data_IF_603267239785
#
_entry.id   IF_603267239785
#
_cell.length_a   1.000
_cell.length_b   1.000
_cell.length_c   1.000
_cell.angle_alpha   90.00
_cell.angle_beta   90.00
_cell.angle_gamma   90.00
#
_symmetry.space_group_name_H-M   'P 1'
#
loop_
_entity.id
_entity.type
_entity.pdbx_description
1 polymer ?
#
# COMPACT_ATOMS: atom_id res chain seq x y z
N UNK A 1 -10.80 4.04 -25.18
CA UNK A 1 -11.17 5.42 -24.90
C UNK A 1 -10.74 5.38 -23.09
N UNK A 2 -9.73 5.79 -23.20
CA UNK A 2 -9.48 6.01 -21.46
C UNK A 2 -10.32 7.51 -20.86
N UNK A 3 -10.45 7.24 -20.26
CA UNK A 3 -11.19 8.33 -19.50
C UNK A 3 -10.46 9.67 -18.76
N UNK A 4 -9.76 9.78 -18.93
CA UNK A 4 -8.94 10.59 -18.62
C UNK A 4 -8.75 11.11 -17.32
N UNK A 5 -9.06 10.46 -15.98
CA UNK A 5 -9.35 10.40 -15.01
C UNK A 5 -8.24 10.56 -14.01
N UNK A 6 -7.91 11.48 -13.62
CA UNK A 6 -6.77 11.88 -12.04
C UNK A 6 -6.91 11.57 -10.91
N UNK A 7 -6.25 10.76 -10.59
CA UNK A 7 -6.43 10.64 -9.17
C UNK A 7 -5.15 11.12 -8.61
N UNK A 8 -5.04 12.08 -7.45
CA UNK A 8 -4.04 12.22 -6.62
C UNK A 8 -3.87 11.50 -5.53
N UNK A 9 -2.56 10.89 -6.06
CA UNK A 9 -1.77 9.89 -4.67
C UNK A 9 -1.72 10.70 -3.55
N UNK A 10 -0.48 11.68 -3.13
CA UNK A 10 -0.63 12.11 -2.55
C UNK A 10 -1.04 12.65 -0.95
N UNK A 11 -2.20 13.04 -1.11
CA UNK A 11 -3.45 13.25 0.04
C UNK A 11 -3.64 11.74 0.70
N UNK A 12 -3.89 10.64 -0.70
CA UNK A 12 -3.84 9.48 -0.11
C UNK A 12 -3.23 8.62 1.16
N UNK A 13 -1.82 8.67 0.28
CA UNK A 13 -0.73 8.10 1.05
C UNK A 13 -0.18 9.07 2.47
N UNK A 14 -0.76 10.47 2.18
CA UNK A 14 -0.81 10.92 4.11
C UNK A 14 -1.53 10.36 4.48
N UNK A 15 -2.95 10.19 4.37
CA UNK A 15 -4.23 9.68 5.07
C UNK A 15 -3.89 8.18 5.48
N UNK A 16 -2.66 7.53 4.65
CA UNK A 16 -3.16 5.44 4.97
C UNK A 16 -1.51 6.05 6.37
N UNK A 17 -0.29 7.00 5.78
CA UNK A 17 0.27 7.04 7.14
C UNK A 17 -0.32 7.38 8.30
N UNK A 18 -1.03 8.79 8.21
CA UNK A 18 -1.49 9.17 9.39
C UNK A 18 -2.25 7.56 10.50
N UNK A 19 -3.01 7.22 9.68
CA UNK A 19 -3.85 5.69 10.06
C UNK A 19 -3.28 4.75 10.79
N UNK A 20 -2.15 4.83 9.87
CA UNK A 20 -1.29 3.25 10.54
C UNK A 20 -0.48 3.61 11.41
N UNK A 21 0.36 5.14 11.44
CA UNK A 21 0.92 5.66 12.76
C UNK A 21 -0.39 5.46 14.48
N UNK A 22 -1.61 5.81 14.06
CA UNK A 22 -1.99 6.31 14.95
C UNK A 22 -2.31 4.37 15.43
N UNK A 23 -2.39 3.32 14.49
CA UNK A 23 -2.65 2.22 14.82
C UNK A 23 -1.29 1.25 15.56
N UNK A 24 -0.09 1.89 14.58
CA UNK A 24 1.04 1.80 15.53
C UNK A 24 2.15 2.57 15.79
N UNK A 25 2.13 2.89 17.05
CA UNK A 25 2.41 4.44 17.63
C UNK A 25 4.15 3.90 17.75
N UNK A 26 4.67 2.71 17.58
CA UNK A 26 6.15 2.54 18.32
C UNK A 26 6.72 2.44 16.89
N UNK A 27 6.68 2.54 15.76
CA UNK A 27 7.13 3.78 14.71
C UNK A 27 7.77 4.37 14.74
N UNK A 28 7.18 5.63 15.24
CA UNK A 28 7.58 6.82 15.88
C UNK A 28 9.53 6.71 16.46
N UNK A 29 8.80 5.40 17.35
CA UNK A 29 10.00 5.12 18.60
C UNK A 29 11.49 4.70 17.59
N UNK A 30 10.77 4.18 16.62
CA UNK A 30 12.18 3.29 15.75
C UNK A 30 12.68 3.86 14.57
N UNK A 31 11.89 4.85 13.62
CA UNK A 31 11.65 5.22 12.44
C UNK A 31 12.51 7.01 12.91
N UNK A 32 11.78 7.34 13.34
CA UNK A 32 11.79 9.02 14.14
C UNK A 32 11.06 9.84 13.47
N UNK A 33 11.74 11.05 13.06
CA UNK A 33 11.09 11.91 12.13
C UNK A 33 11.06 12.08 10.91
N UNK A 34 12.27 11.06 10.23
CA UNK A 34 12.18 10.43 9.30
C UNK A 34 10.60 9.63 8.56
N UNK A 35 10.63 8.89 9.52
CA UNK A 35 9.34 7.74 9.15
C UNK A 35 8.15 8.23 8.51
N UNK A 36 7.87 9.30 8.79
CA UNK A 36 6.87 9.75 7.85
C UNK A 36 6.99 10.46 6.50
N UNK A 37 7.94 10.96 6.46
CA UNK A 37 8.62 11.30 5.22
C UNK A 37 8.32 9.86 3.78
N UNK A 38 9.39 8.75 4.74
CA UNK A 38 9.45 7.75 3.99
C UNK A 38 7.75 6.80 3.72
N UNK A 39 7.14 6.53 5.30
CA UNK A 39 5.72 6.18 5.08
C UNK A 39 5.01 6.87 4.14
N UNK A 40 5.06 7.63 3.88
CA UNK A 40 4.16 8.73 2.63
C UNK A 40 5.10 8.07 1.25
N UNK A 41 6.40 8.32 1.11
CA UNK A 41 7.32 7.88 -0.50
C UNK A 41 6.72 6.19 -0.57
N UNK A 42 6.85 5.22 0.46
CA UNK A 42 6.38 4.07 0.11
C UNK A 42 5.07 3.79 -0.44
N UNK A 43 3.88 4.45 0.17
CA UNK A 43 2.43 4.31 -0.25
C UNK A 43 2.21 4.87 -1.28
N UNK A 44 3.16 6.37 -1.96
CA UNK A 44 3.01 6.28 -3.55
C UNK A 44 3.33 5.56 -3.77
N UNK A 45 4.47 4.88 -4.14
CA UNK A 45 5.26 3.46 -5.33
C UNK A 45 3.36 2.80 -4.66
N UNK A 46 2.75 1.72 -3.71
CA UNK A 46 2.37 0.90 -3.65
C UNK A 46 0.80 1.54 -4.27
N UNK A 47 0.25 2.79 -4.42
CA UNK A 47 -0.64 3.18 -5.07
C UNK A 47 -0.45 3.23 -6.47
N UNK A 48 0.76 3.80 -6.89
CA UNK A 48 1.11 3.57 -7.95
C UNK A 48 0.96 1.98 -8.64
N UNK A 49 1.63 1.50 -8.39
CA UNK A 49 1.73 -0.18 -8.52
C UNK A 49 0.12 -0.32 -8.73
N UNK A 50 -0.94 -0.28 -8.01
CA UNK A 50 -2.32 -0.64 -7.65
C UNK A 50 -3.21 -0.16 -8.65
N UNK A 51 -2.29 0.87 -9.07
CA UNK A 51 -2.87 2.15 -10.84
C UNK A 51 -2.71 1.47 -11.50
N UNK A 52 -1.47 1.19 -11.98
CA UNK A 52 -1.07 0.41 -13.26
C UNK A 52 -1.44 -1.41 -13.25
N UNK A 53 -1.44 -2.09 -12.23
CA UNK A 53 -2.28 -3.48 -12.11
C UNK A 53 -3.91 -2.94 -12.36
N UNK A 54 -4.58 -1.91 -12.26
CA UNK A 54 -5.66 -1.90 -12.73
C UNK A 54 -5.90 -1.45 -14.18
N UNK A 55 -4.58 -0.84 -14.85
CA UNK A 55 -4.49 -0.11 -16.20
C UNK A 55 -3.80 -1.55 -17.22
N UNK A 56 -3.39 -2.63 -16.19
CA UNK A 56 -2.95 -3.88 -17.28
C UNK A 56 -1.46 -3.60 -17.73
N UNK A 57 -0.58 -2.49 -17.06
CA UNK A 57 1.18 -2.25 -17.48
C UNK A 57 1.72 -2.60 -16.54
N UNK A 58 1.39 -3.81 -14.52
CA UNK A 58 2.16 -4.19 -13.94
C UNK A 58 0.97 -5.25 -13.47
N UNK A 59 2.22 -6.26 -12.98
CA UNK A 59 1.42 -7.49 -11.94
C UNK A 59 1.70 -6.88 -10.58
N UNK A 60 0.46 -6.28 -9.16
CA UNK A 60 0.78 -5.60 -8.21
C UNK A 60 0.97 -7.10 -7.27
N UNK A 61 0.76 -8.49 -7.48
CA UNK A 61 1.58 -9.28 -6.90
C UNK A 61 2.96 -9.61 -6.84
N UNK A 62 3.41 -9.40 -8.02
CA UNK A 62 4.97 -9.65 -8.68
C UNK A 62 5.64 -8.60 -7.35
N UNK A 63 5.21 -7.23 -7.44
CA UNK A 63 5.71 -5.86 -6.77
C UNK A 63 5.85 -6.20 -5.37
N UNK A 64 4.53 -6.85 -4.61
CA UNK A 64 4.51 -7.49 -3.44
C UNK A 64 5.36 -8.29 -2.87
N UNK A 65 5.85 -9.11 -3.57
CA UNK A 65 6.35 -10.51 -3.23
C UNK A 65 8.01 -9.79 -3.27
N UNK A 66 8.41 -8.79 -4.22
CA UNK A 66 10.00 -7.99 -4.01
C UNK A 66 10.15 -7.60 -2.83
N UNK A 67 8.86 -6.55 -2.58
CA UNK A 67 8.83 -6.00 -1.52
C UNK A 67 8.71 -6.48 -0.07
N UNK A 68 7.72 -7.26 -0.17
CA UNK A 68 7.57 -8.42 0.90
C UNK A 68 8.99 -9.46 1.17
N UNK A 69 10.21 -10.10 0.00
CA UNK A 69 10.91 -10.41 0.45
C UNK A 69 12.06 -9.26 1.05
N UNK A 70 12.32 -8.35 0.39
CA UNK A 70 13.13 -6.79 1.00
C UNK A 70 12.72 -6.24 2.65
N UNK A 71 11.63 -6.66 2.86
CA UNK A 71 11.19 -6.08 3.97
C UNK A 71 11.35 -7.15 4.96
N UNK A 72 10.89 -8.65 5.07
CA UNK A 72 11.22 -10.01 5.59
C UNK A 72 12.91 -10.11 5.67
N UNK A 73 13.88 -9.79 5.10
CA UNK A 73 15.00 -9.66 5.12
C UNK A 73 15.73 -8.64 6.10
N UNK A 74 14.91 -7.76 6.14
CA UNK A 74 15.50 -6.61 7.36
C UNK A 74 14.56 -6.74 8.92
N UNK A 75 13.98 -7.98 9.01
CA UNK A 75 13.12 -8.35 10.06
C UNK A 75 11.71 -7.53 9.74
N UNK A 76 11.65 -6.36 9.15
CA UNK A 76 10.31 -6.11 9.30
C UNK A 76 8.42 -6.97 9.43
N UNK A 77 7.67 -7.08 10.16
CA UNK A 77 7.17 -7.78 10.44
C UNK A 77 5.44 -7.52 9.01
N UNK A 78 5.74 -8.80 8.01
CA UNK A 78 4.69 -8.81 7.27
C UNK A 78 3.10 -8.32 7.51
N UNK A 79 2.97 -9.34 8.35
CA UNK A 79 1.47 -8.83 9.11
C UNK A 79 1.48 -6.58 9.08
N UNK A 80 2.31 -6.53 9.19
CA UNK A 80 2.38 -4.64 9.33
C UNK A 80 2.24 -4.19 7.89
N UNK A 81 2.63 -4.61 6.64
CA UNK A 81 3.22 -4.74 5.45
C UNK A 81 1.22 -5.20 5.10
N UNK A 82 0.81 -6.16 5.27
CA UNK A 82 -0.68 -6.89 4.90
C UNK A 82 -1.34 -5.53 5.79
N UNK A 83 -1.35 -5.34 6.72
CA UNK A 83 -2.28 -3.76 7.53
C UNK A 83 -2.22 -2.69 6.70
N UNK A 84 -0.92 -2.16 6.30
CA UNK A 84 -0.80 -1.07 5.30
C UNK A 84 -1.83 -0.95 4.49
N UNK A 85 -1.75 -2.25 3.52
CA UNK A 85 -2.19 -2.61 2.04
C UNK A 85 -3.76 -2.45 2.51
N UNK A 86 -4.43 -2.99 3.68
CA UNK A 86 -5.71 -3.17 3.55
C UNK A 86 -6.14 -1.38 3.99
N UNK A 87 -5.32 -0.30 4.62
CA UNK A 87 -5.66 0.83 5.07
C UNK A 87 -5.53 1.72 3.63
N UNK A 88 -4.64 1.46 3.17
CA UNK A 88 -4.74 1.80 1.75
C UNK A 88 -5.64 1.77 0.63
N UNK A 89 -6.56 0.29 0.64
CA UNK A 89 -7.50 0.06 0.14
C UNK A 89 -8.95 0.78 0.42
N UNK A 90 -8.72 0.36 2.47
CA UNK A 90 -10.14 1.68 2.60
C UNK A 90 -9.94 2.66 2.59
N UNK A 91 -8.63 3.69 2.66
CA UNK A 91 -8.46 5.13 2.15
C UNK A 91 -9.27 5.17 0.73
N UNK A 92 -8.63 4.20 -0.16
CA UNK A 92 -8.98 4.56 -1.87
C UNK A 92 -10.38 4.53 -2.09
N UNK A 93 -11.35 3.67 -1.34
CA UNK A 93 -12.81 3.31 -1.46
C UNK A 93 -13.65 4.41 -0.81
N UNK A 94 -12.84 5.51 0.07
CA UNK A 94 -13.59 6.55 0.69
C UNK A 94 -13.42 7.90 -0.67
N UNK A 95 -12.69 7.33 -1.76
CA UNK A 95 -12.84 8.56 -2.74
C UNK A 95 -14.04 8.54 -3.80
N UNK A 96 -15.05 9.37 -3.37
CA UNK A 96 -16.29 9.02 -4.23
C UNK A 96 -16.27 9.77 -5.22
N UNK A 97 -15.39 10.23 -5.99
CA UNK A 97 -15.43 10.78 -7.30
C UNK A 97 -14.33 10.36 -8.47
N UNK A 98 -14.05 9.40 -7.89
CA UNK A 98 -13.38 8.54 -8.46
C UNK A 98 -13.73 7.22 -9.46
N UNK A 99 -14.19 6.75 -10.73
CA UNK A 99 -14.80 5.75 -10.96
C UNK A 99 -13.65 4.60 -10.78
N UNK A 100 -12.26 4.84 -10.99
CA UNK A 100 -11.16 3.87 -10.79
C UNK A 100 -10.94 3.33 -9.30
N UNK A 101 -11.10 4.23 -8.23
CA UNK A 101 -11.18 3.79 -6.95
C UNK A 101 -11.62 2.52 -6.40
N UNK A 102 -13.08 1.91 -6.90
CA UNK A 102 -13.39 0.63 -6.16
C UNK A 102 -12.62 -0.80 -6.65
N UNK A 103 -11.59 -0.14 -8.34
CA UNK A 103 -10.96 -1.62 -8.82
C UNK A 103 -9.58 -1.62 -7.79
N UNK A 104 -8.93 -0.08 -8.04
CA UNK A 104 -7.69 -0.07 -6.98
C UNK A 104 -8.03 -0.42 -5.71
N UNK A 105 -8.90 -0.28 -4.94
CA UNK A 105 -9.33 -0.72 -3.33
C UNK A 105 -8.97 -2.07 -3.53
N UNK A 106 -9.52 -3.04 -4.46
CA UNK A 106 -9.82 -4.34 -4.31
C UNK A 106 -8.52 -5.43 -5.11
N UNK A 107 -7.60 -4.42 -5.65
CA UNK A 107 -6.01 -4.55 -5.98
C UNK A 107 -5.40 -4.85 -4.62
N UNK A 108 -5.32 -3.35 -3.97
CA UNK A 108 -4.68 -3.26 -2.75
C UNK A 108 -5.60 -4.81 -1.40
N UNK A 109 -6.96 -4.89 -1.57
CA UNK A 109 -6.98 -5.72 -0.43
C UNK A 109 -6.76 -7.05 -1.04
N UNK A 110 -6.61 -6.96 -2.40
CA UNK A 110 -6.21 -8.78 -3.19
C UNK A 110 -4.52 -9.12 -2.80
N UNK A 111 -3.76 -7.93 -2.85
CA UNK A 111 -2.25 -7.72 -2.35
C UNK A 111 -1.93 -7.98 -0.73
N UNK A 112 -3.10 -7.31 0.28
CA UNK A 112 -2.97 -7.56 1.17
C UNK A 112 -3.36 -9.07 1.72
N UNK A 113 -4.48 -9.65 1.36
CA UNK A 113 -4.73 -11.20 1.52
C UNK A 113 -3.61 -11.78 1.32
N UNK A 114 -3.03 -11.85 -0.17
CA UNK A 114 -1.61 -12.21 -0.57
C UNK A 114 -0.41 -11.99 0.19
N UNK A 115 -0.44 -11.09 1.09
CA UNK A 115 0.76 -11.21 1.98
C UNK A 115 0.68 -12.27 3.23
N UNK A 116 -0.96 -12.11 3.93
CA UNK A 116 -1.41 -13.11 4.59
C UNK A 116 -1.43 -14.59 4.57
N UNK A 117 -1.63 -14.58 3.45
CA UNK A 117 -1.92 -16.09 2.59
C UNK A 117 -0.28 -17.21 3.53
N UNK A 118 0.86 -16.24 3.22
CA UNK A 118 2.11 -16.88 3.34
C UNK A 118 2.57 -16.81 4.76
N UNK A 119 3.58 -17.50 5.22
CA UNK A 119 3.99 -17.53 6.84
C UNK A 119 5.72 -16.74 6.22
N UNK A 120 6.37 -16.83 4.87
CA UNK A 120 7.40 -16.95 4.64
C UNK A 120 7.28 -16.19 3.08
N UNK A 121 8.30 -15.41 2.04
CA UNK A 121 8.14 -14.60 1.30
C UNK A 121 9.86 -15.03 1.01
N UNK A 122 10.93 -15.81 1.56
CA UNK A 122 12.03 -15.76 1.45
C UNK A 122 12.80 -17.17 0.99
N UNK A 123 11.65 -18.28 0.32
CA UNK A 123 12.12 -19.34 0.05
C UNK A 123 12.23 -19.27 -1.76
#
# INVERSE_FOLDING_TARGET
MSSGESIALLPLAQDICRRYRLEFPDEQDRYGQAGEAWCIHDNLYLLSWAVDDVDGSLVMESEVVWLARVLEARAFPLPRLARNLDLAAEVVRGQSTSAAAPRIARVLAGAAAFVRSRDTFLD
#
